data_IF_588990075833
#
_entry.id   IF_588990075833
#
_cell.length_a   1.000
_cell.length_b   1.000
_cell.length_c   1.000
_cell.angle_alpha   90.00
_cell.angle_beta   90.00
_cell.angle_gamma   90.00
#
_symmetry.space_group_name_H-M   'P 1'
#
loop_
_entity.id
_entity.type
_entity.pdbx_description
1 polymer ?
#
# COMPACT_ATOMS: atom_id res chain seq x y z
N UNK A 1 36.38 -2.89 0.44
CA UNK A 1 34.47 -2.54 0.99
C UNK A 1 34.01 -4.04 0.60
N UNK A 2 33.64 -5.26 1.60
CA UNK A 2 32.80 -6.69 1.27
C UNK A 2 31.54 -6.56 1.35
N UNK A 3 31.23 -7.09 0.35
CA UNK A 3 29.53 -6.83 -0.36
C UNK A 3 29.14 -8.47 0.41
N UNK A 4 28.19 -7.72 0.94
CA UNK A 4 27.62 -8.81 1.93
C UNK A 4 26.10 -9.44 0.94
N UNK A 5 26.23 -10.34 0.01
CA UNK A 5 25.07 -10.86 -0.53
C UNK A 5 23.99 -10.75 -0.12
N UNK A 6 24.21 -12.03 1.16
CA UNK A 6 22.68 -11.95 2.25
C UNK A 6 21.77 -10.51 1.95
N UNK A 7 22.17 -9.69 1.99
CA UNK A 7 21.73 -8.23 2.15
C UNK A 7 20.85 -7.78 0.80
N UNK A 8 21.16 -8.39 -0.13
CA UNK A 8 20.65 -8.48 -1.57
C UNK A 8 19.38 -9.19 -1.62
N UNK A 9 17.99 -8.54 -1.87
CA UNK A 9 17.03 -9.42 -1.97
C UNK A 9 16.17 -8.66 -3.42
N UNK A 10 15.61 -9.93 -3.74
CA UNK A 10 15.01 -9.52 -5.08
C UNK A 10 13.83 -10.93 -4.83
N UNK A 11 12.62 -10.35 -5.55
CA UNK A 11 11.38 -11.21 -5.56
C UNK A 11 9.57 -10.11 -5.39
N UNK A 12 9.17 -10.88 -5.59
CA UNK A 12 7.43 -10.29 -5.73
C UNK A 12 7.31 -9.63 -4.47
N UNK A 13 6.67 -9.00 -4.20
CA UNK A 13 5.61 -8.14 -3.31
C UNK A 13 3.92 -8.76 -3.38
N UNK A 14 3.51 -9.27 -2.01
CA UNK A 14 1.73 -9.57 -2.31
C UNK A 14 1.45 -8.45 -1.43
N UNK A 15 -0.24 -7.71 -2.34
CA UNK A 15 -0.48 -6.30 -1.88
C UNK A 15 -2.26 -7.46 -1.39
N UNK A 16 -2.41 -6.74 -0.28
CA UNK A 16 -3.63 -6.67 0.18
C UNK A 16 -4.02 -5.40 0.86
N UNK A 17 -5.47 -5.40 0.45
CA UNK A 17 -6.83 -4.36 1.04
C UNK A 17 -7.66 -4.86 2.06
N UNK A 18 -7.69 -3.71 3.01
CA UNK A 18 -9.00 -4.21 3.68
C UNK A 18 -9.91 -2.83 4.07
N UNK A 19 -10.95 -2.78 4.79
CA UNK A 19 -11.48 -1.58 5.43
C UNK A 19 -10.23 -0.57 6.35
N UNK A 20 -10.54 0.72 6.83
CA UNK A 20 -9.55 1.45 7.44
C UNK A 20 -10.11 0.72 9.11
N UNK A 21 -9.48 0.46 10.19
CA UNK A 21 -9.89 0.07 11.15
C UNK A 21 -10.07 -1.50 11.67
N UNK A 22 -9.62 -2.12 10.11
CA UNK A 22 -9.51 -3.94 10.33
C UNK A 22 -8.36 -4.20 11.33
N UNK A 23 -8.67 -5.19 11.59
CA UNK A 23 -7.72 -5.86 13.09
C UNK A 23 -6.59 -6.36 12.13
N UNK A 24 -5.06 -5.79 12.79
CA UNK A 24 -3.89 -6.27 12.01
C UNK A 24 -3.54 -7.44 12.06
N UNK A 25 -2.92 -8.12 11.54
CA UNK A 25 -2.60 -9.50 11.54
C UNK A 25 -0.96 -9.19 12.82
N UNK A 26 -0.66 -10.45 13.64
CA UNK A 26 0.48 -10.31 14.14
C UNK A 26 1.23 -10.69 13.68
N UNK A 27 2.43 -9.81 14.55
CA UNK A 27 3.82 -9.43 13.69
C UNK A 27 4.78 -11.02 13.65
N UNK A 28 4.20 -12.16 14.28
CA UNK A 28 4.27 -13.34 15.06
C UNK A 28 4.03 -14.61 13.30
N UNK A 29 2.84 -13.57 12.86
CA UNK A 29 2.71 -14.02 11.00
C UNK A 29 3.56 -13.64 10.05
N UNK A 30 4.41 -12.83 10.46
CA UNK A 30 5.58 -12.58 9.26
C UNK A 30 6.45 -13.68 9.21
N UNK A 31 6.38 -14.50 8.25
CA UNK A 31 7.07 -15.92 8.25
C UNK A 31 7.29 -16.65 6.86
N UNK A 32 8.21 -16.75 6.10
CA UNK A 32 8.68 -17.14 4.81
C UNK A 32 7.94 -18.47 4.84
N UNK A 33 7.84 -19.38 5.23
CA UNK A 33 6.82 -20.38 5.13
C UNK A 33 5.41 -20.22 6.29
N UNK A 34 4.95 -18.85 6.55
CA UNK A 34 4.02 -18.36 6.81
C UNK A 34 2.75 -19.06 6.08
N UNK A 35 1.53 -19.40 6.90
CA UNK A 35 0.93 -20.24 5.84
C UNK A 35 0.24 -19.89 4.80
N UNK A 36 -0.10 -21.08 4.22
CA UNK A 36 -1.16 -20.41 2.58
C UNK A 36 -2.69 -20.05 3.40
N UNK A 37 -2.42 -19.25 4.39
CA UNK A 37 -3.65 -18.50 4.82
C UNK A 37 -3.70 -16.99 4.48
N UNK A 38 -4.16 -16.44 3.32
CA UNK A 38 -4.24 -15.19 3.48
C UNK A 38 -4.51 -14.34 4.75
N UNK A 39 -4.04 -13.24 5.15
CA UNK A 39 -4.48 -12.05 6.37
C UNK A 39 -6.18 -12.49 6.93
N UNK A 40 -6.15 -12.72 7.61
CA UNK A 40 -7.77 -13.43 8.02
C UNK A 40 -8.51 -12.25 7.18
N UNK A 41 -9.89 -12.54 7.19
CA UNK A 41 -10.98 -11.50 6.85
C UNK A 41 -10.87 -10.24 7.68
N UNK A 42 -11.54 -9.01 7.24
CA UNK A 42 -11.69 -8.65 6.25
C UNK A 42 -10.19 -8.21 5.37
N UNK A 43 -8.93 -9.25 5.25
CA UNK A 43 -7.81 -8.72 4.53
C UNK A 43 -8.41 -8.98 3.17
N UNK A 44 -8.20 -8.68 2.13
CA UNK A 44 -8.79 -9.07 0.81
C UNK A 44 -7.06 -9.07 -0.48
N UNK A 45 -6.61 -10.25 -0.63
CA UNK A 45 -5.74 -10.48 -2.04
C UNK A 45 -6.08 -9.66 -2.93
N UNK A 46 -5.39 -8.52 -3.58
CA UNK A 46 -5.82 -8.06 -4.88
C UNK A 46 -4.69 -8.50 -6.13
N UNK A 47 -4.25 -10.11 -5.84
CA UNK A 47 -3.56 -10.61 -6.63
C UNK A 47 -2.10 -10.61 -7.27
N UNK A 48 -2.23 -10.79 -8.74
CA UNK A 48 -0.82 -10.59 -9.56
C UNK A 48 -0.74 -8.77 -9.46
N UNK A 49 0.58 -8.47 -9.28
CA UNK A 49 0.81 -6.96 -9.69
C UNK A 49 2.09 -6.94 -10.29
N UNK A 50 1.78 -6.12 -11.73
CA UNK A 50 3.00 -5.94 -12.51
C UNK A 50 3.82 -4.72 -12.43
N UNK A 51 5.16 -4.76 -12.35
CA UNK A 51 6.15 -3.80 -12.31
C UNK A 51 6.50 -3.33 -10.73
N UNK A 52 5.97 -4.56 -9.75
CA UNK A 52 5.59 -4.32 -8.35
C UNK A 52 5.21 -3.13 -7.63
N UNK A 53 5.29 -3.24 -6.07
CA UNK A 53 4.75 -1.89 -5.48
C UNK A 53 5.82 -1.50 -4.78
N UNK A 54 5.50 0.31 -5.37
CA UNK A 54 6.36 0.89 -4.59
C UNK A 54 5.96 1.55 -2.98
N UNK A 55 6.52 1.28 -2.13
CA UNK A 55 6.36 2.32 -1.01
C UNK A 55 7.29 3.96 -1.29
N UNK A 56 6.58 5.01 -1.03
CA UNK A 56 7.30 6.02 -1.05
C UNK A 56 6.89 7.16 0.13
N UNK A 57 8.21 7.73 0.48
CA UNK A 57 8.15 8.81 1.82
C UNK A 57 8.42 9.84 1.64
N UNK A 58 7.76 10.77 1.01
CA UNK A 58 8.40 12.47 0.84
C UNK A 58 8.21 13.37 2.15
N UNK A 59 9.53 13.98 2.48
CA UNK A 59 9.16 14.82 3.72
C UNK A 59 9.99 15.91 3.19
N UNK A 60 8.97 17.46 3.63
CA UNK A 60 9.11 18.54 3.14
C UNK A 60 9.85 19.45 4.77
N UNK A 61 10.70 19.87 4.52
CA UNK A 61 11.36 20.64 5.70
C UNK A 61 11.46 21.85 5.03
N UNK A 62 10.94 23.33 6.05
CA UNK A 62 10.62 24.41 6.09
C UNK A 62 11.99 25.21 7.06
N UNK A 63 12.65 25.71 6.07
CA UNK A 63 13.82 26.18 6.68
C UNK A 63 13.49 27.39 7.63
N UNK A 64 14.28 27.30 8.98
CA UNK A 64 14.39 28.99 9.65
C UNK A 64 15.75 29.93 9.51
N UNK A 65 15.22 30.60 9.42
CA UNK A 65 16.43 32.00 8.51
C UNK A 65 15.68 33.02 9.65
N UNK A 66 17.07 33.61 10.46
CA UNK A 66 17.30 35.13 11.48
C UNK A 66 18.22 35.84 10.75
N UNK A 67 17.48 37.13 10.66
CA UNK A 67 18.07 38.14 9.93
C UNK A 67 19.82 38.58 10.03
N UNK A 68 19.95 38.15 11.44
CA UNK A 68 21.48 38.41 11.55
C UNK A 68 22.36 37.28 10.81
N UNK A 69 22.04 36.19 10.13
CA UNK A 69 22.55 35.16 9.44
C UNK A 69 22.18 34.87 8.16
N UNK A 70 23.21 35.28 6.98
CA UNK A 70 22.57 35.26 6.23
C UNK A 70 22.21 33.62 5.15
N UNK A 71 22.68 32.78 6.53
CA UNK A 71 22.56 31.08 6.17
C UNK A 71 21.36 31.04 6.87
N UNK A 72 20.94 29.82 6.91
CA UNK A 72 20.23 28.90 7.20
C UNK A 72 20.27 28.48 8.98
N UNK A 73 19.59 29.04 9.79
CA UNK A 73 20.10 28.43 11.22
C UNK A 73 19.60 27.01 11.73
N UNK A 74 18.68 26.45 10.56
CA UNK A 74 17.97 24.71 10.82
C UNK A 74 16.76 24.83 10.13
N UNK A 75 16.20 23.60 9.86
CA UNK A 75 15.14 23.19 9.12
C UNK A 75 13.97 22.82 9.79
N UNK A 76 12.78 22.44 9.75
CA UNK A 76 12.01 21.66 10.73
C UNK A 76 11.02 20.82 9.32
N UNK A 77 10.79 19.96 9.60
CA UNK A 77 9.86 19.09 9.05
C UNK A 77 8.06 19.47 9.12
N UNK A 78 7.65 19.85 8.24
CA UNK A 78 6.42 20.25 8.14
C UNK A 78 5.48 19.66 7.47
N UNK A 79 5.92 18.85 6.22
CA UNK A 79 4.91 17.91 5.96
C UNK A 79 5.51 16.59 5.39
N UNK A 80 4.57 15.15 5.67
CA UNK A 80 5.23 13.97 5.56
C UNK A 80 4.02 13.32 4.75
N UNK A 81 4.34 13.12 3.26
CA UNK A 81 3.41 12.38 2.32
C UNK A 81 4.13 11.06 2.29
N UNK A 82 3.26 10.19 2.17
CA UNK A 82 3.20 8.67 2.04
C UNK A 82 2.47 8.11 0.63
N UNK A 83 2.83 7.65 0.02
CA UNK A 83 2.30 7.20 -1.09
C UNK A 83 3.05 5.46 -1.11
N UNK A 84 1.92 4.61 -1.56
CA UNK A 84 1.68 3.50 -2.26
C UNK A 84 1.27 3.12 -3.90
N UNK A 85 2.22 2.91 -4.91
CA UNK A 85 1.80 2.54 -5.96
C UNK A 85 1.96 1.22 -6.36
N UNK A 86 0.94 1.14 -7.35
CA UNK A 86 0.82 -0.58 -7.43
C UNK A 86 0.17 -0.91 -9.01
N UNK A 87 0.41 -1.65 -9.25
CA UNK A 87 -0.17 -2.13 -11.38
C UNK A 87 -0.84 -3.02 -10.90
N UNK A 88 -2.28 -3.19 -10.63
CA UNK A 88 -3.08 -4.48 -10.57
C UNK A 88 -3.05 -5.15 -12.41
N UNK A 89 -2.49 -6.38 -11.96
CA UNK A 89 -2.65 -7.34 -13.45
C UNK A 89 -4.25 -7.54 -13.30
N UNK A 90 -4.77 -8.33 -12.49
CA UNK A 90 -5.88 -8.77 -11.63
C UNK A 90 -7.40 -7.49 -12.47
N UNK A 91 -7.63 -7.59 -13.45
CA UNK A 91 -9.08 -6.78 -14.08
C UNK A 91 -10.17 -7.27 -12.95
N UNK A 92 -10.53 -7.75 -12.38
CA UNK A 92 -11.56 -7.99 -11.63
C UNK A 92 -12.41 -6.41 -11.04
N UNK A 93 -14.19 -6.91 -11.39
CA UNK A 93 -14.46 -5.35 -10.65
C UNK A 93 -14.53 -5.08 -9.22
N UNK A 94 -13.66 -5.90 -8.18
CA UNK A 94 -13.12 -6.14 -6.85
C UNK A 94 -12.34 -5.28 -6.67
N UNK A 95 -11.38 -5.39 -7.43
CA UNK A 95 -10.12 -4.42 -7.85
C UNK A 95 -10.05 -3.33 -8.50
N UNK A 96 -11.39 -2.79 -9.02
CA UNK A 96 -11.68 -1.89 -10.14
C UNK A 96 -12.19 -1.24 -8.74
N UNK A 97 -13.17 -1.80 -8.07
CA UNK A 97 -13.77 -1.19 -6.64
C UNK A 97 -13.00 -0.66 -5.30
N UNK A 98 -11.64 -1.50 -5.63
CA UNK A 98 -10.86 -0.92 -4.51
C UNK A 98 -9.97 0.09 -4.88
N UNK A 99 -9.36 0.14 -5.84
CA UNK A 99 -8.47 1.25 -6.81
C UNK A 99 -9.74 2.81 -6.60
N UNK A 100 -11.07 2.50 -6.95
CA UNK A 100 -11.75 3.76 -6.83
C UNK A 100 -12.54 3.54 -5.25
N UNK A 101 -11.66 3.45 -4.30
CA UNK A 101 -12.03 3.82 -3.10
C UNK A 101 -13.56 3.00 -2.73
N UNK A 102 -14.39 2.50 -3.01
CA UNK A 102 -15.09 1.10 -2.96
C UNK A 102 -15.88 2.51 -2.76
N UNK A 103 -16.32 3.44 -3.50
CA UNK A 103 -17.50 4.06 -4.03
C UNK A 103 -18.47 3.40 -4.75
N UNK A 104 -18.09 2.44 -5.38
CA UNK A 104 -19.12 1.95 -6.65
C UNK A 104 -19.69 0.97 -5.21
N UNK A 105 -21.41 0.51 -5.69
CA UNK A 105 -22.19 -0.63 -5.64
C UNK A 105 -21.61 -1.67 -6.22
N UNK A 106 -20.99 -2.94 -6.01
CA UNK A 106 -21.21 -4.47 -6.50
C UNK A 106 -22.41 -5.20 -6.24
N UNK A 107 -23.21 -5.54 -7.55
CA UNK A 107 -24.56 -6.16 -6.94
C UNK A 107 -24.59 -7.55 -8.12
N UNK A 108 -23.78 -8.49 -7.24
CA UNK A 108 -23.63 -9.80 -7.79
C UNK A 108 -25.32 -10.27 -8.26
N UNK A 109 -25.72 -10.85 -9.57
CA UNK A 109 -26.56 -11.67 -10.11
C UNK A 109 -26.41 -13.13 -10.59
N UNK A 110 -26.69 -14.06 -10.79
CA UNK A 110 -27.15 -14.94 -11.71
C UNK A 110 -26.34 -14.54 -13.00
N UNK A 111 -25.27 -14.94 -12.78
CA UNK A 111 -23.97 -14.86 -14.61
C UNK A 111 -23.68 -14.05 -14.60
N UNK A 112 -23.67 -12.52 -13.86
CA UNK A 112 -23.02 -11.38 -14.07
C UNK A 112 -22.84 -10.59 -12.75
N UNK A 113 -22.05 -9.34 -12.83
CA UNK A 113 -21.97 -8.79 -12.04
C UNK A 113 -21.86 -7.26 -12.18
N UNK A 114 -22.85 -6.35 -11.33
CA UNK A 114 -22.74 -5.02 -11.69
C UNK A 114 -22.36 -4.64 -11.06
N UNK A 115 -21.17 -3.19 -11.55
CA UNK A 115 -20.79 -1.51 -10.83
C UNK A 115 -21.48 -0.51 -11.42
N UNK A 116 -21.71 -0.12 -10.12
CA UNK A 116 -23.35 1.26 -10.77
C UNK A 116 -21.92 1.90 -9.61
N UNK A 117 -21.19 3.30 -10.79
CA UNK A 117 -20.31 4.56 -9.53
C UNK A 117 -21.88 5.52 -9.39
N UNK A 118 -22.04 5.05 -8.06
CA UNK A 118 -22.97 6.64 -7.99
C UNK A 118 -22.01 7.88 -7.81
N UNK A 119 -23.51 8.78 -8.97
CA UNK A 119 -23.00 10.08 -9.27
C UNK A 119 -24.12 11.26 -8.47
N UNK A 120 -23.77 11.14 -6.86
CA UNK A 120 -24.50 12.11 -6.07
C UNK A 120 -24.42 13.31 -6.49
N UNK A 121 -25.39 14.16 -5.80
CA UNK A 121 -25.24 15.70 -5.94
C UNK A 121 -24.46 16.45 -4.89
N UNK A 122 -23.88 16.10 -3.77
CA UNK A 122 -23.08 16.36 -2.59
C UNK A 122 -21.79 15.53 -2.61
N UNK A 123 -20.65 16.05 -1.91
CA UNK A 123 -19.74 15.39 -1.59
C UNK A 123 -19.82 14.96 -0.16
N UNK A 124 -19.93 13.25 -0.58
CA UNK A 124 -19.43 12.27 0.51
C UNK A 124 -18.20 11.83 0.98
N UNK A 125 -18.23 11.80 2.20
CA UNK A 125 -16.83 11.07 2.87
C UNK A 125 -16.31 10.41 2.00
N UNK A 126 -15.07 10.00 1.77
CA UNK A 126 -14.57 8.60 1.00
C UNK A 126 -14.52 7.31 2.23
N UNK A 127 -14.36 6.36 1.80
CA UNK A 127 -14.10 5.23 2.56
C UNK A 127 -12.61 5.21 2.44
N UNK A 128 -12.17 5.02 4.02
CA UNK A 128 -10.65 5.20 4.19
C UNK A 128 -10.11 3.27 3.96
N UNK A 129 -8.94 2.83 3.15
CA UNK A 129 -8.63 1.99 3.23
C UNK A 129 -7.39 2.02 4.27
N UNK A 130 -7.02 0.09 4.24
CA UNK A 130 -5.85 0.03 4.81
C UNK A 130 -4.99 -0.96 3.97
N UNK A 131 -3.74 -0.77 3.86
CA UNK A 131 -3.07 -1.62 2.66
C UNK A 131 -2.09 -2.54 3.47
N UNK A 132 -1.52 -3.83 3.13
CA UNK A 132 -0.76 -4.79 3.45
C UNK A 132 0.29 -5.40 2.87
N UNK A 133 1.50 -4.67 2.45
CA UNK A 133 2.28 -5.26 1.85
C UNK A 133 3.47 -6.33 2.14
N UNK A 134 3.21 -7.00 1.70
CA UNK A 134 4.36 -8.69 2.18
C UNK A 134 5.65 -8.59 1.07
N UNK A 135 6.44 -8.32 1.34
CA UNK A 135 8.07 -8.09 0.30
C UNK A 135 8.82 -9.30 0.95
N UNK A 136 10.02 -9.37 0.65
CA UNK A 136 11.23 -9.97 1.36
C UNK A 136 12.06 -9.13 1.74
N UNK A 137 12.88 -9.37 2.88
CA UNK A 137 13.97 -8.84 3.91
C UNK A 137 15.25 -9.83 3.53
N UNK A 138 16.16 -9.21 3.94
CA UNK A 138 17.64 -9.37 4.11
C UNK A 138 17.47 -11.21 4.90
N UNK A 139 18.27 -12.16 4.52
CA UNK A 139 18.21 -13.23 4.87
C UNK A 139 18.40 -13.30 6.28
N UNK A 140 17.71 -14.23 7.23
CA UNK A 140 18.30 -14.26 8.71
C UNK A 140 19.62 -14.94 8.90
N UNK A 141 20.16 -14.55 9.74
CA UNK A 141 21.49 -15.35 10.30
C UNK A 141 21.55 -16.55 9.91
N UNK A 142 20.64 -17.50 9.74
CA UNK A 142 20.47 -18.76 9.42
C UNK A 142 20.78 -18.89 8.16
N UNK A 143 20.52 -18.00 7.42
CA UNK A 143 20.60 -18.25 5.81
C UNK A 143 19.17 -18.27 5.04
N UNK A 144 18.22 -18.78 6.22
CA UNK A 144 17.16 -18.73 5.56
C UNK A 144 16.39 -17.41 4.91
N UNK A 145 15.54 -17.56 4.50
CA UNK A 145 14.86 -16.55 3.49
C UNK A 145 14.09 -15.38 4.67
N UNK A 146 13.94 -14.45 4.66
CA UNK A 146 12.99 -13.52 5.88
C UNK A 146 12.17 -12.87 4.98
N UNK A 147 11.01 -12.42 5.56
CA UNK A 147 9.93 -11.37 5.24
C UNK A 147 9.60 -10.72 5.90
N UNK A 148 9.20 -9.10 4.83
CA UNK A 148 8.85 -7.80 5.39
C UNK A 148 7.48 -7.48 5.34
N UNK A 149 7.01 -7.14 5.86
CA UNK A 149 5.22 -6.69 6.49
C UNK A 149 5.19 -5.29 6.40
N UNK A 150 4.94 -4.91 5.02
CA UNK A 150 4.44 -2.87 5.73
C UNK A 150 2.99 -2.85 5.72
N UNK A 151 2.30 -2.43 7.00
CA UNK A 151 1.16 -2.16 6.88
C UNK A 151 0.69 -0.58 7.01
N UNK A 152 0.15 0.28 6.03
CA UNK A 152 -0.59 1.14 5.95
C UNK A 152 -1.82 1.44 6.47
N UNK A 153 -1.86 1.88 7.60
CA UNK A 153 -3.39 2.00 8.04
C UNK A 153 -4.93 2.55 7.57
N UNK A 154 -4.30 3.59 6.69
CA UNK A 154 -5.53 4.53 6.22
C UNK A 154 -5.11 5.22 5.10
N UNK A 155 -5.55 4.80 3.87
CA UNK A 155 -5.26 5.60 2.56
C UNK A 155 -6.60 5.89 1.85
N UNK A 156 -6.07 6.63 0.94
CA UNK A 156 -7.40 6.59 -0.24
C UNK A 156 -6.24 6.78 -1.65
N UNK A 157 -6.99 5.68 -2.37
CA UNK A 157 -6.40 5.87 -4.27
C UNK A 157 -6.64 7.33 -4.13
N UNK A 158 -5.81 7.72 -5.05
CA UNK A 158 -5.72 9.93 -4.96
C UNK A 158 -5.08 9.66 -6.49
N UNK A 159 -5.06 8.82 -7.29
CA UNK A 159 -4.40 9.17 -8.67
C UNK A 159 -5.31 7.93 -9.32
N UNK A 160 -5.74 8.95 -10.87
CA UNK A 160 -6.86 8.53 -11.90
C UNK A 160 -6.42 6.92 -12.24
N UNK A 161 -7.76 5.96 -11.61
CA UNK A 161 -7.96 4.87 -11.88
C UNK A 161 -7.80 3.92 -13.79
N UNK A 162 -6.85 4.59 -14.07
CA UNK A 162 -6.96 4.14 -15.66
C UNK A 162 -7.20 2.82 -15.90
N UNK A 163 -8.58 2.19 -16.47
CA UNK A 163 -8.37 0.93 -17.42
C UNK A 163 -8.41 1.29 -18.71
N UNK A 164 -6.87 0.53 -19.15
CA UNK A 164 -6.47 0.66 -20.60
C UNK A 164 -6.68 -0.87 -21.35
N UNK A 165 -7.67 -0.68 -22.81
CA UNK A 165 -7.66 -1.77 -23.52
C UNK A 165 -6.92 -1.84 -24.69
N UNK A 166 -5.97 -1.87 -24.35
CA UNK A 166 -5.24 -2.59 -25.93
C UNK A 166 -4.74 -3.70 -26.23
N UNK A 167 -4.03 -4.10 -27.55
CA UNK A 167 -3.93 -5.61 -28.25
C UNK A 167 -2.28 -5.51 -27.58
N UNK A 168 -1.74 -4.59 -27.45
CA UNK A 168 -0.41 -4.89 -27.63
C UNK A 168 0.44 -5.04 -26.27
N UNK A 169 -0.35 -4.52 -25.25
CA UNK A 169 0.28 -4.57 -23.65
C UNK A 169 -0.36 -5.28 -22.88
N UNK A 170 -0.11 -6.00 -21.84
CA UNK A 170 -0.80 -6.29 -21.18
C UNK A 170 -1.39 -5.32 -20.13
N UNK A 171 -3.03 -5.53 -19.75
CA UNK A 171 -4.31 -4.63 -19.22
C UNK A 171 -3.62 -4.77 -17.29
N UNK A 172 -3.83 -3.29 -17.21
CA UNK A 172 -3.65 -3.36 -15.42
C UNK A 172 -4.18 -2.81 -15.45
N UNK A 173 -5.02 -2.06 -13.85
CA UNK A 173 -5.37 -1.19 -13.16
C UNK A 173 -4.53 -0.58 -12.27
N UNK A 174 -3.72 0.84 -13.07
CA UNK A 174 -2.76 1.79 -12.04
C UNK A 174 -3.62 1.97 -11.12
N UNK A 175 -3.19 1.93 -10.07
CA UNK A 175 -3.43 2.41 -8.67
C UNK A 175 -2.33 3.42 -7.86
N UNK A 176 -2.44 4.90 -6.96
CA UNK A 176 -1.82 5.23 -5.86
C UNK A 176 -2.51 6.11 -5.17
N UNK A 177 -2.13 4.83 -4.26
CA UNK A 177 -3.14 4.91 -2.53
C UNK A 177 -2.19 5.97 -1.19
N UNK A 178 -2.58 7.02 -1.26
CA UNK A 178 -1.86 8.16 -0.16
C UNK A 178 -1.99 7.81 1.27
N UNK A 179 -1.13 7.86 2.08
CA UNK A 179 -1.55 7.57 3.27
C UNK A 179 -2.08 8.94 4.11
N UNK A 180 -2.71 8.67 5.41
CA UNK A 180 -3.54 9.86 6.08
C UNK A 180 -3.29 9.82 7.38
N UNK A 181 -3.44 11.19 8.00
CA UNK A 181 -2.89 10.62 9.40
C UNK A 181 -4.53 10.05 10.56
N UNK A 182 -3.76 9.14 11.05
CA UNK A 182 -4.70 8.37 11.96
C UNK A 182 -5.07 9.29 13.15
N UNK A 183 -3.78 8.80 14.14
CA UNK A 183 -4.17 9.63 15.23
C UNK A 183 -3.10 10.05 15.99
N UNK A 184 -3.10 10.64 16.98
CA UNK A 184 -1.61 10.73 17.61
C UNK A 184 -0.65 9.92 18.36
N UNK A 185 -1.65 8.63 18.16
CA UNK A 185 -1.10 7.57 19.28
C UNK A 185 -1.19 6.08 18.60
N UNK A 186 -1.71 6.53 17.25
CA UNK A 186 -1.70 5.31 16.28
C UNK A 186 -0.88 6.19 14.84
N UNK A 187 0.52 5.39 14.77
CA UNK A 187 1.61 5.50 13.55
C UNK A 187 0.72 5.49 12.35
N UNK A 188 0.96 6.02 10.97
CA UNK A 188 0.14 5.96 9.81
C UNK A 188 0.39 4.54 9.06
N UNK A 189 1.96 4.00 9.66
CA UNK A 189 2.52 2.89 8.67
C UNK A 189 3.31 2.16 10.00
N UNK A 190 2.88 0.80 9.82
CA UNK A 190 3.89 -0.27 10.76
C UNK A 190 4.92 -1.14 9.61
N UNK A 191 5.74 -1.26 9.91
CA UNK A 191 7.12 -2.07 9.29
C UNK A 191 7.58 -3.08 10.12
N UNK A 192 7.66 -4.18 9.55
CA UNK A 192 8.10 -5.31 9.74
C UNK A 192 9.43 -6.30 9.54
N UNK A 193 10.16 -6.49 10.07
CA UNK A 193 11.06 -7.55 9.39
C UNK A 193 10.81 -8.80 10.00
N UNK A 194 11.24 -9.89 9.80
CA UNK A 194 11.24 -11.23 10.42
C UNK A 194 12.79 -10.90 10.83
N UNK A 195 12.91 -11.54 12.04
CA UNK A 195 14.56 -11.76 12.99
C UNK A 195 15.09 -12.91 13.46
N UNK A 196 13.95 -13.60 13.43
CA UNK A 196 14.22 -15.34 13.68
C UNK A 196 13.15 -16.03 12.90
#
# INVERSE_FOLDING_TARGET
>A
MAVNAANLVLGPARLYVAPFGSTEPLDSAVTPNGPTNPPSSPWTDVGGTDGGVTFETDNTYTDLQVDQLTMMVGSRLTAMKMTVTAKLSEMTLTNLNAALNNISTLSVQTGYTTMDIPVGTSSTQPAYAALLIDGWAPTLATGAPALRRIIVRKVLSQVKASLSYDKKTQQSLDCTFTAYYVSGSIAPVHIVDQTQ
#
